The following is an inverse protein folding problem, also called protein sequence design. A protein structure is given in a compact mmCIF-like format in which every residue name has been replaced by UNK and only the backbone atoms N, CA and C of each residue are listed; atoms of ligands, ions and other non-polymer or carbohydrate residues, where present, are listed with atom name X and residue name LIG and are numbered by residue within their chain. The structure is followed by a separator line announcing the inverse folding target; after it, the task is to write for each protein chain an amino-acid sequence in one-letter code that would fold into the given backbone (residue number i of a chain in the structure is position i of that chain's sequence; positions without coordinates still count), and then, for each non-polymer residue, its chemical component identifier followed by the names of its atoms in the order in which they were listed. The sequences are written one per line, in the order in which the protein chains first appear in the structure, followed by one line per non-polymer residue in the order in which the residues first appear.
data_IF_853351470753
#
_entry.id   IF_853351470753
#
_cell.length_a   1.000
_cell.length_b   1.000
_cell.length_c   1.000
_cell.angle_alpha   90.00
_cell.angle_beta   90.00
_cell.angle_gamma   90.00
#
_symmetry.space_group_name_H-M   'P 1'
#
loop_
_entity.id
_entity.type
_entity.pdbx_description
1 polymer ?
#
# COMPACT_ATOMS: atom_id res chain seq x y z
N UNK A 1 3.39 -17.20 10.09
CA UNK A 1 2.94 -17.67 8.46
C UNK A 1 4.29 -17.09 7.84
N UNK A 2 4.87 -18.12 7.22
CA UNK A 2 5.92 -18.08 6.47
C UNK A 2 5.24 -17.34 4.72
N UNK A 3 6.46 -16.04 4.34
CA UNK A 3 6.00 -15.20 3.25
C UNK A 3 6.06 -16.17 2.14
N UNK A 4 5.14 -16.20 0.87
CA UNK A 4 5.14 -16.64 0.14
C UNK A 4 6.77 -16.13 -0.29
N UNK A 5 7.48 -17.00 -1.90
CA UNK A 5 8.85 -17.01 -2.00
C UNK A 5 8.77 -16.20 -3.57
N UNK A 6 7.46 -16.41 -4.30
CA UNK A 6 7.26 -16.03 -5.44
C UNK A 6 5.96 -15.33 -5.79
N UNK A 7 5.31 -15.29 -7.01
CA UNK A 7 3.74 -14.92 -6.92
C UNK A 7 3.58 -15.72 -7.65
N UNK A 8 2.17 -16.02 -7.72
CA UNK A 8 1.37 -16.84 -8.47
C UNK A 8 -0.18 -16.16 -8.48
N UNK A 9 -0.95 -17.58 -8.84
CA UNK A 9 -2.51 -17.12 -9.22
C UNK A 9 -3.64 -16.22 -8.11
N UNK A 10 -2.75 -16.34 -7.08
CA UNK A 10 -3.55 -16.07 -5.29
C UNK A 10 -2.33 -15.21 -4.93
N UNK A 11 -1.67 -14.60 -5.52
CA UNK A 11 -0.31 -13.73 -4.44
C UNK A 11 0.30 -12.83 -5.71
N UNK A 12 0.13 -11.82 -5.48
CA UNK A 12 0.70 -10.71 -6.51
C UNK A 12 1.51 -9.78 -5.77
N UNK A 13 3.12 -9.41 -6.07
CA UNK A 13 3.52 -8.54 -5.17
C UNK A 13 3.51 -7.33 -6.48
N UNK A 14 3.36 -5.95 -5.22
CA UNK A 14 3.61 -4.65 -5.94
C UNK A 14 4.67 -3.67 -5.20
N UNK A 15 4.89 -3.08 -5.66
CA UNK A 15 5.42 -2.12 -4.97
C UNK A 15 4.96 -1.21 -4.66
N UNK A 16 5.65 0.00 -3.20
CA UNK A 16 4.84 1.21 -3.37
C UNK A 16 4.66 2.38 -4.30
N UNK A 17 5.71 2.21 -5.22
CA UNK A 17 5.64 3.08 -6.59
C UNK A 17 3.95 2.48 -7.67
N UNK A 18 3.28 1.72 -6.84
CA UNK A 18 2.50 1.20 -8.21
C UNK A 18 1.43 2.32 -8.62
N UNK A 19 0.62 2.77 -9.78
CA UNK A 19 -0.21 2.54 -9.65
C UNK A 19 -1.44 2.25 -9.43
N UNK A 20 -2.41 3.46 -8.69
CA UNK A 20 -3.91 2.77 -8.46
C UNK A 20 -4.40 2.29 -9.57
N UNK A 21 -4.59 2.48 -10.93
CA UNK A 21 -4.41 1.98 -12.10
C UNK A 21 -4.57 0.60 -12.06
N UNK A 22 -3.29 0.44 -11.83
CA UNK A 22 -2.78 -1.31 -12.08
C UNK A 22 -3.59 -1.84 -10.90
N UNK A 23 -3.39 -1.21 -9.76
CA UNK A 23 -4.21 -1.98 -8.48
C UNK A 23 -5.23 -2.43 -8.64
N UNK A 24 -6.11 -1.27 -9.43
CA UNK A 24 -7.44 -1.55 -9.64
C UNK A 24 -7.87 -2.68 -10.42
N UNK A 25 -7.16 -3.05 -11.51
CA UNK A 25 -6.98 -4.16 -12.30
C UNK A 25 -6.74 -5.12 -11.45
N UNK A 26 -5.75 -5.47 -10.60
CA UNK A 26 -5.58 -6.89 -10.15
C UNK A 26 -6.53 -7.20 -9.33
N UNK A 27 -7.32 -5.87 -8.71
CA UNK A 27 -8.48 -6.39 -7.35
C UNK A 27 -9.85 -6.74 -8.42
N UNK A 28 -9.75 -5.96 -9.39
CA UNK A 28 -11.32 -7.16 -10.49
C UNK A 28 -10.56 -8.37 -11.14
N UNK A 29 -9.26 -8.41 -11.20
CA UNK A 29 -8.89 -9.63 -11.82
C UNK A 29 -9.03 -11.12 -10.48
N UNK A 30 -8.83 -10.82 -8.87
CA UNK A 30 -9.12 -11.27 -8.27
C UNK A 30 -10.44 -11.31 -7.57
N UNK A 31 -11.42 -10.24 -7.83
CA UNK A 31 -12.71 -10.38 -7.39
C UNK A 31 -13.43 -11.11 -8.79
N UNK A 32 -12.97 -11.38 -9.54
CA UNK A 32 -13.55 -11.89 -10.72
C UNK A 32 -13.33 -13.50 -10.85
N UNK A 33 -12.14 -13.94 -10.33
CA UNK A 33 -11.42 -15.36 -9.80
C UNK A 33 -11.72 -16.30 -8.30
N UNK A 34 -11.17 -17.16 -7.80
CA UNK A 34 -11.58 -17.16 -6.50
C UNK A 34 -10.95 -16.75 -5.26
N UNK A 35 -10.73 -15.36 -5.80
CA UNK A 35 -9.98 -14.22 -4.80
C UNK A 35 -8.15 -14.62 -4.57
N UNK A 36 -7.93 -13.75 -3.76
CA UNK A 36 -6.27 -13.68 -3.82
C UNK A 36 -5.55 -12.40 -2.97
N UNK A 37 -4.51 -12.60 -2.73
CA UNK A 37 -4.10 -11.15 -1.83
C UNK A 37 -2.95 -10.73 -2.44
N UNK A 38 -2.60 -9.42 -2.53
CA UNK A 38 -2.27 -8.22 -2.75
C UNK A 38 -1.06 -8.09 -1.65
N UNK A 39 0.34 -7.84 -1.79
CA UNK A 39 1.06 -7.59 -1.19
C UNK A 39 2.40 -6.25 -1.36
N UNK A 40 1.72 -4.96 -0.92
CA UNK A 40 2.19 -3.63 -0.89
C UNK A 40 3.38 -3.79 -0.72
N UNK A 41 4.59 -2.96 -1.35
CA UNK A 41 6.08 -2.70 -0.75
C UNK A 41 6.63 -3.78 -0.83
N UNK A 42 6.71 -5.22 -1.62
CA UNK A 42 7.25 -6.04 -2.51
C UNK A 42 7.49 -5.89 -3.84
N UNK A 43 9.37 -5.65 -4.19
CA UNK A 43 9.58 -5.30 -5.62
C UNK A 43 8.98 -6.78 -6.29
N UNK A 44 9.35 -6.91 -7.37
CA UNK A 44 9.05 -8.31 -8.52
C UNK A 44 9.95 -9.27 -8.14
N UNK A 45 11.12 -8.55 -7.63
CA UNK A 45 12.48 -9.98 -7.29
C UNK A 45 12.17 -10.40 -5.60
N UNK A 46 11.09 -9.75 -5.24
CA UNK A 46 10.56 -10.25 -3.79
C UNK A 46 11.08 -10.00 -2.50
N UNK A 47 12.05 -8.41 -3.07
CA UNK A 47 12.70 -7.88 -2.17
C UNK A 47 11.58 -6.29 -1.38
N UNK A 48 11.78 -6.97 -0.48
CA UNK A 48 10.77 -5.79 0.45
C UNK A 48 11.12 -4.57 0.58
N UNK A 49 10.79 -3.92 0.12
CA UNK A 49 10.87 -2.09 -0.11
C UNK A 49 10.05 -1.66 1.13
N UNK A 50 8.80 -2.43 1.37
CA UNK A 50 8.64 -1.59 2.48
C UNK A 50 7.69 -0.81 2.25
N UNK A 51 6.57 0.41 2.48
CA UNK A 51 6.07 1.16 2.68
C UNK A 51 6.12 3.02 2.92
N UNK A 52 6.73 3.78 2.58
CA UNK A 52 7.27 5.22 3.05
C UNK A 52 5.98 5.36 3.95
N UNK A 53 6.18 5.99 4.99
CA UNK A 53 5.08 6.34 6.17
C UNK A 53 4.98 7.97 6.08
N UNK A 54 4.04 7.97 4.62
CA UNK A 54 3.66 9.13 4.33
C UNK A 54 2.13 9.38 4.35
N UNK A 55 1.87 8.97 5.74
CA UNK A 55 0.80 9.02 6.77
C UNK A 55 1.63 10.54 7.50
N UNK A 56 0.98 11.59 6.66
CA UNK A 56 0.57 13.03 7.07
C UNK A 56 0.94 12.91 8.68
N UNK A 57 2.25 13.36 9.23
CA UNK A 57 2.48 14.17 10.85
C UNK A 57 1.54 15.57 10.87
N UNK A 58 0.34 15.39 10.34
CA UNK A 58 -0.96 16.60 10.47
C UNK A 58 -2.07 16.63 11.06
N UNK A 59 -2.28 15.15 12.17
CA UNK A 59 -3.17 15.28 13.38
C UNK A 59 -2.19 15.28 14.24
N UNK A 60 -0.86 15.89 14.75
CA UNK A 60 -0.49 16.76 16.21
C UNK A 60 -0.04 17.77 16.30
N UNK A 61 -0.92 18.99 16.06
CA UNK A 61 -0.59 20.08 16.17
C UNK A 61 -1.89 21.04 17.48
N UNK A 62 -2.09 20.09 18.63
CA UNK A 62 -3.28 20.46 19.37
C UNK A 62 -3.12 21.72 19.99
N UNK A 63 -2.32 22.90 19.55
CA UNK A 63 -1.98 24.36 20.44
C UNK A 63 -2.07 25.17 19.43
N UNK A 64 -2.51 25.09 18.04
CA UNK A 64 -2.53 26.63 17.55
C UNK A 64 -3.69 27.49 18.33
N UNK A 65 -2.98 28.10 19.04
CA UNK A 65 -3.96 29.14 20.08
C UNK A 65 -4.28 30.05 18.79
N UNK A 66 -5.84 30.96 18.71
CA UNK A 66 -5.98 31.93 17.94
C UNK A 66 -5.38 33.14 18.32
N UNK A 67 -4.39 33.80 16.84
CA UNK A 67 -3.62 35.23 17.02
C UNK A 67 -5.32 35.60 17.07
N UNK A 68 -5.43 36.61 18.40
CA UNK A 68 -6.11 37.45 18.73
C UNK A 68 -5.27 38.70 17.81
N UNK A 69 -5.69 38.88 16.73
CA UNK A 69 -5.87 40.77 16.12
C UNK A 69 -6.30 41.91 17.22
N UNK A 70 -5.42 42.05 17.57
CA UNK A 70 -6.09 43.60 18.42
C UNK A 70 -6.01 44.96 17.05
#
# INVERSE_FOLDING_TARGET
MQRPLHENQYIEFKSEAVKAAVLAEEIVAFANSEGGEIWLGIEDDGTVSGLSRSYEEDLAQPNALPHRKN
#
